data_IF_395193751510
#
_entry.id   IF_395193751510
#
_cell.length_a   1.000
_cell.length_b   1.000
_cell.length_c   1.000
_cell.angle_alpha   90.00
_cell.angle_beta   90.00
_cell.angle_gamma   90.00
#
_symmetry.space_group_name_H-M   'P 1'
#
loop_
_entity.id
_entity.type
_entity.pdbx_description
1 polymer ?
#
# COMPACT_ATOMS: atom_id res chain seq x y z
N UNK A 1 5.05 2.04 13.40
CA UNK A 1 5.58 3.02 12.48
C UNK A 1 7.13 2.74 11.99
N UNK A 2 6.91 2.21 10.60
CA UNK A 2 8.39 1.84 9.68
C UNK A 2 9.19 2.92 9.89
N UNK A 3 9.26 3.97 10.17
CA UNK A 3 10.03 5.33 10.29
C UNK A 3 10.01 6.34 11.81
N UNK A 4 9.45 5.50 12.64
CA UNK A 4 9.60 5.85 13.87
C UNK A 4 11.45 6.54 14.35
N UNK A 5 12.41 5.90 14.18
CA UNK A 5 13.91 6.00 14.58
C UNK A 5 14.31 7.44 13.62
N UNK A 6 13.53 8.06 12.45
CA UNK A 6 13.79 9.18 11.51
C UNK A 6 13.05 10.39 12.25
N UNK A 7 12.79 10.53 12.99
CA UNK A 7 11.20 11.64 13.64
C UNK A 7 11.86 12.20 14.55
N UNK A 8 12.00 13.51 14.48
CA UNK A 8 12.51 14.88 15.80
C UNK A 8 11.74 14.38 16.45
N UNK A 9 10.51 13.89 16.91
CA UNK A 9 9.23 13.80 18.15
C UNK A 9 8.40 12.66 18.04
N UNK A 10 8.66 11.56 17.69
CA UNK A 10 8.42 9.97 17.39
C UNK A 10 7.08 10.27 18.18
N UNK A 11 7.06 10.19 19.66
CA UNK A 11 5.62 9.84 20.37
C UNK A 11 4.63 11.33 20.15
N UNK A 12 4.69 12.31 19.79
CA UNK A 12 3.73 13.14 19.55
C UNK A 12 3.40 13.20 17.63
N UNK A 13 4.42 12.69 16.69
CA UNK A 13 4.32 12.90 15.36
C UNK A 13 3.83 11.85 15.17
N UNK A 14 4.05 10.85 15.53
CA UNK A 14 3.47 9.44 15.42
C UNK A 14 1.75 9.46 15.44
N UNK A 15 0.81 9.61 16.28
CA UNK A 15 -0.54 10.05 16.60
C UNK A 15 -0.89 11.27 15.82
N UNK A 16 -0.54 12.38 15.91
CA UNK A 16 -0.78 13.12 15.08
C UNK A 16 -1.41 12.60 13.46
N UNK A 17 0.45 12.14 12.79
CA UNK A 17 0.13 11.99 11.32
C UNK A 17 -1.07 10.55 11.17
N UNK A 18 -1.31 10.19 11.92
CA UNK A 18 -2.12 8.64 11.59
C UNK A 18 -3.30 9.53 11.62
N UNK A 19 -4.00 10.11 12.72
CA UNK A 19 -5.22 10.71 12.68
C UNK A 19 -5.42 12.09 11.54
N UNK A 20 -4.32 12.66 10.97
CA UNK A 20 -4.82 13.50 10.19
C UNK A 20 -4.88 12.87 8.86
N UNK A 21 -3.83 11.39 8.58
CA UNK A 21 -3.81 10.66 7.44
C UNK A 21 -5.44 10.02 7.48
N UNK A 22 -6.39 9.69 8.32
CA UNK A 22 -7.23 8.90 8.65
C UNK A 22 -8.35 10.10 8.09
N UNK A 23 -8.16 10.94 8.89
CA UNK A 23 -9.43 12.21 8.54
C UNK A 23 -9.61 12.45 6.79
N UNK A 24 -8.15 12.68 6.67
CA UNK A 24 -7.99 12.93 5.07
C UNK A 24 -8.55 11.85 4.45
N UNK A 25 -8.32 10.42 4.74
CA UNK A 25 -9.13 9.39 3.31
C UNK A 25 -10.47 9.75 3.67
N UNK A 26 -10.76 9.83 4.71
CA UNK A 26 -12.51 9.15 4.90
C UNK A 26 -13.07 10.82 4.25
N UNK A 27 -12.68 12.27 4.75
CA UNK A 27 -13.17 12.94 3.57
C UNK A 27 -13.13 12.26 1.80
N UNK A 28 -12.14 12.19 1.67
CA UNK A 28 -11.63 12.22 0.31
C UNK A 28 -12.92 10.76 -0.19
N UNK A 29 -12.77 9.84 0.46
CA UNK A 29 -13.56 8.00 0.25
C UNK A 29 -15.02 8.73 0.01
N UNK A 30 -15.95 9.76 1.00
CA UNK A 30 -16.96 9.96 1.16
C UNK A 30 -17.48 11.38 0.56
N UNK A 31 -16.66 12.08 -0.25
CA UNK A 31 -16.69 12.81 -0.96
C UNK A 31 -16.64 12.24 -2.60
N UNK A 32 -15.81 11.71 -3.20
CA UNK A 32 -15.50 11.01 -4.02
C UNK A 32 -16.82 10.37 -5.24
N UNK A 33 -17.94 9.36 -4.18
CA UNK A 33 -19.21 8.83 -5.00
C UNK A 33 -20.90 9.80 -4.56
N UNK A 34 -20.42 10.88 -3.71
CA UNK A 34 -21.21 11.87 -4.17
C UNK A 34 -20.88 12.73 -5.24
N UNK A 35 -19.97 13.24 -5.54
CA UNK A 35 -19.54 13.44 -6.92
C UNK A 35 -20.14 12.89 -7.99
N UNK A 36 -19.60 11.30 -8.03
CA UNK A 36 -19.89 10.38 -9.04
C UNK A 36 -21.83 9.93 -8.75
N UNK A 37 -22.25 10.28 -8.41
CA UNK A 37 -23.64 10.45 -7.66
C UNK A 37 -24.55 11.66 -8.70
N UNK A 38 -23.86 12.56 -8.57
CA UNK A 38 -24.42 13.68 -9.56
C UNK A 38 -24.25 13.71 -10.63
N UNK A 39 -22.95 13.66 -11.29
CA UNK A 39 -22.16 13.27 -12.45
C UNK A 39 -22.92 12.23 -13.77
N UNK A 40 -23.65 11.46 -13.07
CA UNK A 40 -23.64 10.13 -13.78
C UNK A 40 -25.44 9.03 -13.54
N UNK A 41 -26.40 9.16 -14.36
CA UNK A 41 -27.16 7.83 -13.73
C UNK A 41 -26.63 6.75 -13.71
N UNK A 42 -27.44 5.48 -12.24
CA UNK A 42 -27.11 4.82 -11.92
C UNK A 42 -26.52 3.64 -12.83
N UNK A 43 -27.71 3.16 -14.10
CA UNK A 43 -26.81 2.44 -14.91
C UNK A 43 -25.94 2.53 -15.46
N UNK A 44 -25.13 3.86 -15.91
CA UNK A 44 -23.38 4.43 -16.32
C UNK A 44 -22.80 4.01 -15.05
N UNK A 45 -22.98 4.03 -13.85
CA UNK A 45 -22.06 3.90 -12.65
C UNK A 45 -21.85 2.26 -12.26
N UNK A 46 -22.95 1.53 -12.52
CA UNK A 46 -22.79 0.06 -12.55
C UNK A 46 -22.27 -0.78 -13.93
N UNK A 47 -22.48 -0.14 -14.83
CA UNK A 47 -21.72 -0.90 -16.07
C UNK A 47 -20.46 -0.59 -16.39
N UNK A 48 -19.71 0.47 -16.24
CA UNK A 48 -18.45 1.43 -16.16
C UNK A 48 -17.48 1.24 -15.30
N UNK A 49 -16.89 -0.15 -15.00
CA UNK A 49 -15.88 0.38 -13.56
C UNK A 49 -14.75 1.45 -14.14
N UNK A 50 -14.50 2.11 -15.69
CA UNK A 50 -13.77 3.00 -15.78
C UNK A 50 -14.49 4.19 -16.01
N UNK A 51 -15.35 4.51 -15.57
CA UNK A 51 -16.55 5.63 -15.56
C UNK A 51 -15.13 6.61 -14.65
N UNK A 52 -14.81 6.53 -13.66
CA UNK A 52 -13.81 7.72 -13.36
C UNK A 52 -12.61 7.96 -14.19
N UNK A 53 -12.26 7.30 -15.18
CA UNK A 53 -11.47 7.84 -16.19
C UNK A 53 -11.81 8.71 -17.71
N UNK A 54 -13.17 8.31 -17.50
CA UNK A 54 -14.29 8.87 -18.77
C UNK A 54 -14.41 10.30 -18.36
N UNK A 55 -14.73 10.39 -16.69
CA UNK A 55 -15.28 11.44 -16.36
C UNK A 55 -13.47 12.80 -16.13
N UNK A 56 -12.59 11.84 -16.33
CA UNK A 56 -11.13 13.01 -16.09
C UNK A 56 -10.93 13.97 -16.74
N UNK A 57 -11.01 15.25 -16.31
CA UNK A 57 -10.50 16.39 -17.21
C UNK A 57 -8.47 16.28 -16.91
N UNK A 58 -7.75 16.99 -17.56
CA UNK A 58 -8.01 17.22 -18.95
C UNK A 58 -7.85 15.68 -20.06
N UNK A 59 -7.32 15.21 -19.48
CA UNK A 59 -7.29 13.76 -20.66
C UNK A 59 -7.75 12.47 -19.51
N UNK A 60 -8.32 11.56 -20.38
CA UNK A 60 -8.88 10.36 -19.40
C UNK A 60 -7.71 9.36 -19.03
N UNK A 61 -7.08 9.23 -19.74
CA UNK A 61 -5.61 8.34 -19.45
C UNK A 61 -4.66 8.87 -18.51
N UNK A 62 -4.63 9.78 -17.90
CA UNK A 62 -4.15 10.10 -17.00
C UNK A 62 -4.38 9.22 -15.67
N UNK A 63 -5.88 9.35 -15.14
CA UNK A 63 -6.50 8.39 -14.44
C UNK A 63 -5.39 7.08 -14.28
N UNK A 64 -5.60 6.70 -15.02
CA UNK A 64 -5.29 4.81 -16.12
C UNK A 64 -3.43 4.62 -15.54
N UNK A 65 -2.99 6.01 -15.72
CA UNK A 65 -1.31 5.96 -15.28
C UNK A 65 -1.28 6.29 -13.97
N UNK A 66 -2.49 6.86 -13.22
CA UNK A 66 -2.49 7.36 -11.95
C UNK A 66 -2.65 5.67 -10.97
N UNK A 67 -3.16 5.00 -11.58
CA UNK A 67 -4.00 3.48 -10.97
C UNK A 67 -2.77 2.86 -11.02
N UNK A 68 -1.93 2.62 -12.13
CA UNK A 68 -1.00 1.65 -12.87
C UNK A 68 0.14 2.05 -11.51
N UNK A 69 0.84 3.51 -11.41
CA UNK A 69 1.54 3.80 -10.33
C UNK A 69 1.25 3.93 -9.20
N UNK A 70 0.08 4.06 -8.45
CA UNK A 70 -0.65 3.84 -6.92
C UNK A 70 -0.06 2.23 -6.87
N UNK A 71 -0.69 1.54 -7.66
CA UNK A 71 -0.62 0.08 -7.37
C UNK A 71 0.83 -0.57 -7.27
N UNK A 72 1.35 -0.38 -8.00
CA UNK A 72 3.13 -0.52 -8.34
C UNK A 72 3.76 0.27 -6.93
N UNK A 73 3.12 1.13 -6.63
CA UNK A 73 3.88 2.17 -5.27
C UNK A 73 3.27 1.33 -4.17
N UNK A 74 2.30 0.87 -4.03
CA UNK A 74 1.74 0.14 -3.16
C UNK A 74 1.96 -1.27 -2.86
N UNK A 75 2.33 -2.21 -4.21
CA UNK A 75 2.68 -3.21 -3.76
C UNK A 75 4.29 -3.68 -3.71
N UNK A 76 5.61 -2.16 -4.31
CA UNK A 76 6.55 -2.27 -3.53
C UNK A 76 6.96 -2.11 -2.40
N UNK A 77 6.10 -1.16 -1.98
CA UNK A 77 5.83 -0.95 -0.59
C UNK A 77 5.58 -1.70 0.11
N UNK A 78 5.01 -3.14 0.15
CA UNK A 78 4.27 -4.10 0.62
C UNK A 78 5.68 -5.21 0.93
N UNK A 79 5.80 -5.61 -0.54
CA UNK A 79 6.92 -6.30 -0.73
C UNK A 79 8.37 -6.20 0.25
N UNK A 80 8.87 -4.76 0.57
CA UNK A 80 9.68 -4.38 0.98
C UNK A 80 9.26 -4.95 2.54
N UNK A 81 8.34 -4.09 3.12
CA UNK A 81 7.68 -3.98 4.32
C UNK A 81 7.36 -5.29 4.89
N UNK A 82 6.36 -6.79 4.01
CA UNK A 82 6.37 -8.15 4.66
C UNK A 82 8.01 -8.45 4.50
N UNK A 83 8.84 -8.19 3.42
CA UNK A 83 10.13 -8.99 3.71
C UNK A 83 10.96 -8.54 4.93
N UNK A 84 10.78 -7.44 5.11
CA UNK A 84 11.77 -7.08 6.34
C UNK A 84 11.03 -7.25 8.00
N UNK A 85 9.62 -7.49 8.17
CA UNK A 85 9.11 -7.84 8.99
C UNK A 85 9.42 -9.27 9.20
N UNK A 86 9.41 -9.94 8.11
CA UNK A 86 9.30 -11.75 8.33
C UNK A 86 11.33 -11.93 8.31
N UNK A 87 12.22 -10.57 8.04
CA UNK A 87 13.39 -11.01 8.37
C UNK A 87 13.76 -10.48 9.99
N UNK A 88 12.80 -9.36 10.52
CA UNK A 88 13.11 -9.48 12.03
C UNK A 88 12.54 -10.53 13.13
N UNK A 89 11.29 -11.24 11.94
CA UNK A 89 10.44 -12.48 13.52
C UNK A 89 11.73 -13.39 13.18
N UNK A 90 12.56 -13.64 11.80
CA UNK A 90 13.69 -14.71 11.57
C UNK A 90 15.02 -14.35 12.61
N UNK A 91 15.46 -13.15 12.61
CA UNK A 91 16.18 -12.74 13.69
C UNK A 91 15.94 -13.09 15.07
N UNK A 92 14.68 -12.52 15.65
CA UNK A 92 13.91 -12.71 17.22
C UNK A 92 14.39 -14.24 17.39
N UNK A 93 14.47 -15.47 16.66
CA UNK A 93 14.67 -16.71 16.98
C UNK A 93 13.45 -17.49 17.77
N UNK A 94 11.92 -16.81 17.56
CA UNK A 94 10.69 -17.37 17.90
C UNK A 94 10.41 -18.99 17.18
N UNK A 95 10.70 -18.92 16.06
CA UNK A 95 10.54 -19.86 14.97
C UNK A 95 11.71 -20.56 14.54
N UNK A 96 12.16 -21.65 15.15
CA UNK A 96 13.61 -22.34 14.26
C UNK A 96 13.79 -22.55 12.79
N UNK A 97 12.42 -22.91 12.20
CA UNK A 97 12.08 -23.21 10.96
C UNK A 97 12.66 -21.95 10.08
N UNK A 98 12.53 -20.62 10.76
CA UNK A 98 12.73 -19.98 10.03
C UNK A 98 14.29 -18.76 10.04
N UNK A 99 14.94 -19.41 10.98
CA UNK A 99 16.77 -19.22 11.11
C UNK A 99 16.97 -19.03 9.76
N UNK A 100 16.87 -19.40 9.01
CA UNK A 100 17.54 -19.58 7.76
C UNK A 100 17.47 -17.99 6.77
N UNK A 101 16.14 -17.08 7.21
CA UNK A 101 15.69 -15.82 6.59
C UNK A 101 16.21 -14.93 7.23
N UNK A 102 17.23 -15.27 8.72
CA UNK A 102 17.79 -14.42 9.16
C UNK A 102 19.03 -13.69 8.83
N UNK A 103 18.71 -12.19 9.07
CA UNK A 103 19.95 -11.29 7.94
C UNK A 103 20.28 -10.38 9.20
N UNK A 104 21.61 -10.04 8.73
CA UNK A 104 21.72 -8.84 9.69
C UNK A 104 21.89 -7.53 9.78
N UNK A 105 21.93 -7.03 10.83
CA UNK A 105 20.97 -5.44 10.79
C UNK A 105 21.75 -4.65 9.67
N UNK A 106 20.94 -4.15 8.49
CA UNK A 106 21.44 -3.33 7.44
C UNK A 106 21.49 -4.10 6.59
N UNK A 107 21.30 -5.53 6.10
CA UNK A 107 21.94 -5.97 4.76
C UNK A 107 20.67 -6.50 4.49
N UNK A 108 20.87 -6.35 3.21
CA UNK A 108 18.91 -6.86 2.63
C UNK A 108 18.63 -7.70 2.65
N UNK A 109 17.27 -8.57 3.15
CA UNK A 109 16.69 -9.40 3.40
C UNK A 109 16.10 -10.56 1.77
N UNK A 110 17.52 -10.61 0.86
CA UNK A 110 17.11 -11.55 -0.17
C UNK A 110 16.32 -12.59 0.11
N UNK A 111 16.60 -13.54 0.63
CA UNK A 111 15.90 -14.69 0.98
C UNK A 111 14.47 -14.43 1.26
N UNK A 112 14.08 -13.45 2.06
CA UNK A 112 12.88 -13.54 3.01
C UNK A 112 12.13 -12.53 1.57
N UNK A 113 12.78 -11.64 0.79
CA UNK A 113 12.23 -11.30 -0.20
C UNK A 113 11.65 -12.24 -1.46
N UNK A 114 12.83 -13.15 -1.36
CA UNK A 114 12.54 -14.01 -2.43
C UNK A 114 10.99 -14.65 -1.80
N UNK A 115 10.66 -15.00 -0.96
CA UNK A 115 9.67 -16.06 -0.10
C UNK A 115 8.80 -15.05 -0.06
N UNK A 116 8.56 -13.79 -0.09
CA UNK A 116 7.16 -13.17 0.23
C UNK A 116 7.20 -12.99 -1.75
N UNK A 117 8.10 -13.01 -2.63
CA UNK A 117 7.35 -12.72 -4.03
C UNK A 117 7.00 -13.88 -4.20
N UNK A 118 7.01 -15.42 -4.07
CA UNK A 118 6.60 -16.75 -4.40
C UNK A 118 5.31 -16.75 -4.13
N UNK A 119 5.24 -16.40 -2.56
CA UNK A 119 3.80 -16.13 -2.06
C UNK A 119 2.92 -15.60 -2.59
N UNK A 120 3.50 -14.33 -3.31
CA UNK A 120 2.53 -13.25 -3.83
C UNK A 120 2.31 -13.53 -5.58
N UNK A 121 3.33 -14.48 -6.23
CA UNK A 121 2.92 -15.28 -7.26
C UNK A 121 1.86 -15.99 -6.86
N UNK A 122 2.08 -17.05 -6.03
CA UNK A 122 0.91 -18.30 -6.06
C UNK A 122 -0.27 -17.90 -5.42
N UNK A 123 -0.21 -16.65 -5.10
CA UNK A 123 -1.83 -16.33 -4.65
C UNK A 123 -2.53 -15.31 -6.24
N UNK A 124 -1.43 -15.27 -6.67
CA UNK A 124 -2.38 -14.72 -8.07
C UNK A 124 -2.41 -15.64 -9.30
N UNK A 125 -1.91 -17.08 -8.99
CA UNK A 125 -1.83 -17.82 -10.11
C UNK A 125 -3.29 -18.45 -9.52
#
# INVERSE_FOLDING_TARGET
SNRSADLSDPERDIPRGTFIAHIISTVIYMTFPIIFACLAPRSSLLNDRFFASTAAWPAPEIVVYGVIASTIGAALTSLISGSRLLAAIANDKVLPILNTFAVKPGEEPKKALLCVGIICACAIC
#
